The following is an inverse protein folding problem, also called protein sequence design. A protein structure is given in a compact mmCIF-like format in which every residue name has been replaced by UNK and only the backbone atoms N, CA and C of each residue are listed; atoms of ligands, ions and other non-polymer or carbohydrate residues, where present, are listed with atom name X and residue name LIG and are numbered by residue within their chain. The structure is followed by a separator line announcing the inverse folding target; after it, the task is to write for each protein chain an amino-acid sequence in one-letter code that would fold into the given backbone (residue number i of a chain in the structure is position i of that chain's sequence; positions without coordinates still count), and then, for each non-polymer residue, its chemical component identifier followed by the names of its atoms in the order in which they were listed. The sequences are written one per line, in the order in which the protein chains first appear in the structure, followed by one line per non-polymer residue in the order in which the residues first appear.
data_IF_919597224161
#
_entry.id   IF_919597224161
#
_cell.length_a   1.000
_cell.length_b   1.000
_cell.length_c   1.000
_cell.angle_alpha   90.00
_cell.angle_beta   90.00
_cell.angle_gamma   90.00
#
_symmetry.space_group_name_H-M   'P 1'
#
loop_
_entity.id
_entity.type
_entity.pdbx_description
1 polymer ?
#
# COMPACT_ATOMS: atom_id res chain seq x y z
N UNK A 1 13.25 28.76 -31.54
CA UNK A 1 12.77 27.41 -31.27
C UNK A 1 11.68 27.11 -32.28
N UNK A 2 12.34 25.48 -33.09
CA UNK A 2 11.68 25.22 -34.12
C UNK A 2 11.01 23.70 -33.59
N UNK A 3 11.05 23.48 -32.63
CA UNK A 3 10.15 22.55 -31.93
C UNK A 3 8.90 23.49 -31.13
N UNK A 4 7.56 22.44 -32.38
CA UNK A 4 6.24 22.89 -31.77
C UNK A 4 5.92 22.12 -30.69
N UNK A 5 5.26 22.45 -29.54
CA UNK A 5 4.45 21.84 -28.77
C UNK A 5 3.77 21.14 -29.09
N UNK A 6 3.30 19.30 -28.95
CA UNK A 6 2.58 18.37 -28.93
C UNK A 6 1.63 18.67 -28.88
N UNK A 7 0.47 17.99 -29.11
CA UNK A 7 -0.94 17.97 -28.67
C UNK A 7 -1.31 17.74 -27.03
N UNK A 8 -0.76 16.96 -26.43
CA UNK A 8 -0.62 16.39 -25.10
C UNK A 8 -0.65 17.78 -24.51
N UNK A 9 0.74 18.30 -24.51
CA UNK A 9 1.46 19.80 -23.80
C UNK A 9 0.30 20.77 -24.29
N UNK A 10 -0.02 20.74 -25.48
CA UNK A 10 -1.25 22.24 -25.52
C UNK A 10 -2.12 22.02 -24.68
N UNK A 11 -3.30 20.46 -24.56
CA UNK A 11 -4.56 20.35 -23.77
C UNK A 11 -3.91 20.32 -22.20
N UNK A 12 -2.76 19.93 -21.66
CA UNK A 12 -2.15 20.18 -20.27
C UNK A 12 -2.48 21.45 -20.00
N UNK A 13 -2.23 22.56 -20.96
CA UNK A 13 -1.61 23.68 -21.04
C UNK A 13 -3.23 24.47 -20.75
N UNK A 14 -4.24 24.14 -21.47
CA UNK A 14 -5.64 24.57 -21.72
C UNK A 14 -6.01 24.38 -20.18
N UNK A 15 -6.26 23.10 -19.84
CA UNK A 15 -6.57 22.25 -18.94
C UNK A 15 -6.04 22.91 -17.44
N UNK A 16 -4.59 23.75 -17.51
CA UNK A 16 -4.27 23.65 -16.53
C UNK A 16 -3.36 22.82 -15.46
N UNK A 17 -2.87 21.74 -16.18
CA UNK A 17 -2.16 20.72 -15.59
C UNK A 17 -0.70 20.43 -16.15
N UNK A 18 -0.43 21.76 -16.87
CA UNK A 18 0.99 21.83 -17.20
C UNK A 18 1.94 22.30 -15.88
N UNK A 19 2.81 21.66 -15.64
CA UNK A 19 3.98 22.78 -14.42
C UNK A 19 4.19 24.04 -15.04
N UNK A 20 4.79 25.14 -13.60
CA UNK A 20 4.49 26.42 -14.03
C UNK A 20 5.84 26.91 -15.08
N UNK A 21 7.23 26.38 -15.53
CA UNK A 21 7.88 26.39 -16.27
C UNK A 21 7.33 25.87 -17.62
N UNK A 22 7.18 25.01 -17.79
CA UNK A 22 6.34 24.40 -19.39
C UNK A 22 5.39 25.12 -19.36
N UNK A 23 4.60 25.77 -18.18
CA UNK A 23 3.02 26.47 -19.06
C UNK A 23 3.82 28.14 -19.60
N UNK A 24 4.38 28.48 -18.83
CA UNK A 24 5.15 29.65 -19.27
C UNK A 24 6.22 29.77 -20.91
N UNK A 25 6.95 28.60 -20.77
CA UNK A 25 6.91 27.89 -22.26
C UNK A 25 6.53 27.92 -23.54
N UNK A 26 5.22 27.00 -23.11
CA UNK A 26 4.18 26.94 -24.32
C UNK A 26 3.21 28.40 -24.45
N UNK A 27 3.22 29.25 -23.00
CA UNK A 27 2.24 30.59 -23.38
C UNK A 27 3.51 31.53 -24.27
N UNK A 28 4.85 31.52 -23.84
CA UNK A 28 5.84 32.30 -25.20
C UNK A 28 5.78 31.85 -26.43
N UNK A 29 5.41 30.48 -26.91
CA UNK A 29 5.52 29.68 -27.76
C UNK A 29 3.89 30.21 -28.46
N UNK A 30 2.94 30.58 -27.91
CA UNK A 30 1.57 30.53 -28.54
C UNK A 30 1.75 31.72 -28.80
N UNK A 31 2.40 33.01 -28.42
CA UNK A 31 2.29 34.71 -28.35
C UNK A 31 3.26 34.60 -30.42
N UNK A 32 4.09 33.62 -30.25
CA UNK A 32 4.57 33.89 -31.52
C UNK A 32 4.30 32.59 -33.28
N UNK A 33 3.65 31.36 -32.48
CA UNK A 33 2.69 30.57 -33.52
C UNK A 33 2.33 30.93 -33.79
N UNK A 34 1.14 31.00 -34.38
CA UNK A 34 -0.37 31.20 -34.90
C UNK A 34 -1.08 29.49 -35.60
N UNK A 35 -0.34 29.07 -35.68
CA UNK A 35 -0.43 27.31 -35.67
C UNK A 35 -0.96 27.04 -34.15
N UNK A 36 -0.15 26.90 -33.88
CA UNK A 36 0.02 26.27 -31.97
C UNK A 36 -1.57 27.64 -31.27
N UNK A 37 -1.37 28.80 -31.72
CA UNK A 37 -2.30 29.26 -30.93
C UNK A 37 -3.79 29.40 -31.67
N UNK A 38 -4.14 28.76 -32.91
CA UNK A 38 -4.88 28.78 -33.32
C UNK A 38 -5.72 26.78 -33.14
N UNK A 39 -4.95 25.76 -32.59
CA UNK A 39 -5.38 24.63 -32.18
C UNK A 39 -5.77 24.80 -30.74
N UNK A 40 -4.87 25.41 -29.54
CA UNK A 40 -5.57 26.11 -28.37
C UNK A 40 -6.77 26.39 -28.27
N UNK A 41 -7.26 27.64 -29.31
CA UNK A 41 -8.82 28.03 -29.59
C UNK A 41 -9.44 27.10 -29.89
N UNK A 42 -9.55 26.28 -30.97
CA UNK A 42 -10.61 25.40 -31.03
C UNK A 42 -11.07 24.36 -29.93
N UNK A 43 -9.42 24.08 -29.04
CA UNK A 43 -9.83 23.18 -27.86
C UNK A 43 -10.39 23.97 -26.86
N UNK A 44 -10.27 25.08 -26.48
CA UNK A 44 -11.17 25.71 -26.03
C UNK A 44 -12.79 25.91 -26.52
N UNK A 45 -12.62 26.13 -27.77
CA UNK A 45 -14.14 26.53 -28.40
C UNK A 45 -14.91 25.36 -27.87
N UNK A 46 -14.55 24.01 -27.99
CA UNK A 46 -14.89 22.88 -27.81
C UNK A 46 -15.32 22.65 -26.11
N UNK A 47 -14.17 23.02 -25.58
CA UNK A 47 -14.03 22.79 -23.75
C UNK A 47 -15.59 23.87 -23.56
N UNK A 48 -16.08 25.01 -24.01
CA UNK A 48 -17.18 26.06 -24.08
C UNK A 48 -18.59 25.36 -24.00
N UNK A 49 -18.24 25.32 -25.54
CA UNK A 49 -19.37 23.86 -26.15
C UNK A 49 -19.79 23.25 -25.09
N UNK A 50 -19.35 21.67 -24.77
CA UNK A 50 -19.37 21.05 -23.41
C UNK A 50 -20.33 21.76 -21.80
N UNK A 51 -19.52 22.85 -22.33
CA UNK A 51 -19.92 23.64 -20.86
C UNK A 51 -21.58 24.28 -20.88
N UNK A 52 -21.58 24.78 -22.13
CA UNK A 52 -23.07 25.32 -22.71
C UNK A 52 -24.09 24.06 -23.04
N UNK A 53 -23.77 23.04 -22.30
CA UNK A 53 -24.55 22.23 -22.17
C UNK A 53 -25.56 21.63 -20.92
N UNK A 54 -26.62 21.48 -21.10
CA UNK A 54 -27.66 21.54 -20.13
C UNK A 54 -27.11 20.54 -19.09
N UNK A 55 -26.52 21.18 -17.95
CA UNK A 55 -25.96 19.61 -16.91
C UNK A 55 -27.28 19.23 -16.08
N UNK A 56 -27.22 18.09 -16.75
CA UNK A 56 -28.03 16.60 -15.79
C UNK A 56 -28.52 17.27 -14.22
N UNK A 57 -29.38 17.82 -13.44
CA UNK A 57 -29.23 17.67 -12.05
C UNK A 57 -28.72 16.51 -11.16
N UNK A 58 -27.88 16.50 -10.90
CA UNK A 58 -27.81 14.77 -9.78
C UNK A 58 -29.44 15.03 -8.97
N UNK A 59 -29.72 13.29 -8.96
CA UNK A 59 -30.67 13.31 -8.39
C UNK A 59 -30.72 13.69 -6.90
N UNK A 60 -29.57 13.90 -6.17
CA UNK A 60 -29.62 14.43 -5.07
C UNK A 60 -29.10 15.58 -4.71
N UNK A 61 -29.30 16.08 -3.70
CA UNK A 61 -28.75 17.84 -3.46
C UNK A 61 -27.33 17.66 -3.22
N UNK A 62 -26.40 17.23 -4.18
CA UNK A 62 -24.66 17.40 -3.77
C UNK A 62 -24.38 18.65 -3.22
N UNK A 63 -24.86 20.16 -3.78
CA UNK A 63 -24.70 21.32 -3.02
C UNK A 63 -24.55 20.91 -1.22
N UNK A 64 -25.85 20.80 -1.11
CA UNK A 64 -26.16 20.68 0.44
C UNK A 64 -25.80 19.99 1.26
N UNK A 65 -25.43 18.70 0.48
CA UNK A 65 -24.20 17.73 1.13
C UNK A 65 -22.58 18.07 1.28
N UNK A 66 -22.34 18.60 0.19
CA UNK A 66 -21.07 19.08 0.48
C UNK A 66 -20.75 19.97 1.57
N UNK A 67 -21.78 21.30 1.46
CA UNK A 67 -21.77 22.34 2.79
C UNK A 67 -21.80 21.82 4.17
N UNK A 68 -22.82 20.96 3.72
CA UNK A 68 -22.76 20.15 5.67
C UNK A 68 -21.76 19.50 5.64
N UNK A 69 -20.63 19.00 4.86
CA UNK A 69 -19.47 18.78 5.45
C UNK A 69 -18.60 19.77 5.56
N UNK A 70 -18.65 20.55 4.96
CA UNK A 70 -17.56 21.78 5.16
C UNK A 70 -17.65 22.52 5.79
N UNK A 71 -19.15 22.58 6.46
CA UNK A 71 -19.67 23.51 8.00
C UNK A 71 -19.38 22.08 9.36
N UNK A 72 -19.50 21.30 9.37
CA UNK A 72 -18.72 20.10 10.20
C UNK A 72 -17.98 20.25 10.78
N UNK A 73 -17.63 20.55 12.20
CA UNK A 73 -16.39 20.79 12.84
C UNK A 73 -15.95 19.30 12.57
N UNK A 74 -14.37 19.33 11.45
CA UNK A 74 -13.77 18.48 12.13
C UNK A 74 -13.29 17.56 13.22
N UNK A 75 -14.09 16.39 13.86
CA UNK A 75 -13.44 16.04 14.88
C UNK A 75 -12.32 16.00 15.01
N UNK A 76 -11.95 17.49 16.06
CA UNK A 76 -10.60 17.42 16.71
C UNK A 76 -9.81 15.99 17.20
N UNK A 77 -9.38 15.47 15.87
CA UNK A 77 -8.43 14.17 15.51
C UNK A 77 -7.42 14.16 17.44
N UNK A 78 -8.18 13.72 18.37
CA UNK A 78 -7.87 13.66 19.73
C UNK A 78 -6.76 12.70 19.55
N UNK A 79 -5.76 13.06 19.07
CA UNK A 79 -4.19 12.44 19.70
C UNK A 79 -4.35 11.76 20.85
N UNK A 80 -4.85 10.16 20.82
CA UNK A 80 -4.68 9.96 22.57
C UNK A 80 -3.53 10.26 23.02
N UNK A 81 -3.34 10.38 24.16
CA UNK A 81 -1.64 11.03 24.71
C UNK A 81 -1.05 9.65 24.30
N UNK A 82 -0.20 9.49 24.14
CA UNK A 82 0.91 8.08 23.54
C UNK A 82 1.35 7.54 24.93
N UNK A 83 0.83 8.55 26.47
CA UNK A 83 1.62 8.07 27.21
C UNK A 83 0.36 7.10 28.06
N UNK A 84 -0.97 7.17 27.90
CA UNK A 84 -1.79 6.53 28.18
C UNK A 84 -1.65 5.03 27.45
N UNK A 85 -1.22 4.85 26.01
CA UNK A 85 -1.12 3.65 26.14
C UNK A 85 0.37 3.32 26.21
N UNK A 86 1.23 3.68 26.95
CA UNK A 86 2.84 3.02 27.24
C UNK A 86 2.81 2.42 28.65
N UNK A 87 1.63 2.62 29.48
CA UNK A 87 1.81 1.90 30.84
C UNK A 87 1.00 0.84 30.75
N UNK A 88 0.47 0.41 30.02
CA UNK A 88 0.52 -1.43 30.11
C UNK A 88 1.60 -2.29 29.69
N UNK A 89 2.38 -1.37 28.93
CA UNK A 89 3.75 -1.97 28.14
C UNK A 89 4.46 -2.10 29.38
N UNK A 90 4.63 -1.35 30.14
CA UNK A 90 5.71 -1.21 31.30
C UNK A 90 5.32 -1.86 32.22
N UNK A 91 4.00 -2.02 32.83
CA UNK A 91 3.15 -2.63 33.59
C UNK A 91 3.56 -4.53 33.18
N UNK A 92 3.15 -4.98 32.12
CA UNK A 92 3.95 -6.07 31.57
C UNK A 92 4.98 -6.73 31.83
N UNK A 93 6.22 -5.87 31.32
CA UNK A 93 7.20 -6.75 31.56
C UNK A 93 7.95 -6.60 33.13
N UNK A 94 7.90 -5.64 33.65
CA UNK A 94 7.86 -5.55 35.13
C UNK A 94 7.41 -7.22 35.73
N UNK A 95 6.20 -7.39 35.27
CA UNK A 95 5.46 -9.22 36.02
C UNK A 95 6.22 -9.71 35.28
N UNK A 96 6.84 -10.35 34.09
CA UNK A 96 7.30 -11.34 33.97
C UNK A 96 8.66 -11.48 34.20
N UNK A 97 9.43 -10.39 34.56
CA UNK A 97 10.46 -10.67 34.92
C UNK A 97 10.54 -11.09 36.46
N UNK A 98 9.37 -10.30 37.03
CA UNK A 98 9.17 -11.25 38.41
C UNK A 98 9.14 -12.42 38.63
N UNK A 99 7.78 -13.07 37.66
CA UNK A 99 7.12 -13.99 37.85
C UNK A 99 8.37 -15.19 37.53
N UNK A 100 9.38 -14.74 36.58
CA UNK A 100 10.76 -15.87 36.02
C UNK A 100 11.57 -16.21 36.97
N UNK A 101 11.67 -14.53 37.92
CA UNK A 101 12.81 -15.10 39.17
C UNK A 101 12.35 -15.78 40.35
N UNK A 102 11.14 -15.44 40.48
CA UNK A 102 9.94 -16.35 41.21
C UNK A 102 10.19 -17.57 41.29
N UNK A 103 9.48 -18.35 39.96
CA UNK A 103 9.54 -19.78 39.52
C UNK A 103 11.06 -20.08 39.10
N UNK A 104 12.32 -19.37 38.97
CA UNK A 104 13.50 -19.67 38.76
C UNK A 104 13.94 -19.85 40.37
N UNK A 105 13.56 -19.38 41.26
CA UNK A 105 14.25 -19.33 42.07
C UNK A 105 13.94 -20.58 43.56
N UNK A 106 12.46 -21.03 43.05
CA UNK A 106 11.55 -22.09 43.41
C UNK A 106 12.48 -23.75 42.97
N UNK A 107 13.15 -23.87 41.83
CA UNK A 107 13.73 -25.08 41.17
C UNK A 107 14.96 -25.37 41.99
N UNK A 108 14.68 -26.43 42.49
CA UNK A 108 16.05 -26.86 43.34
C UNK A 108 17.03 -27.28 41.91
N UNK A 109 18.24 -27.50 42.08
CA UNK A 109 19.47 -27.33 41.60
C UNK A 109 19.46 -28.91 40.80
N UNK A 110 19.09 -29.47 39.50
CA UNK A 110 19.18 -30.40 38.95
C UNK A 110 20.68 -30.73 39.27
N UNK A 111 21.29 -32.05 39.47
CA UNK A 111 22.70 -32.70 39.57
C UNK A 111 22.17 -32.56 37.51
N UNK A 112 23.89 -32.34 36.87
CA UNK A 112 23.84 -32.57 35.69
C UNK A 112 23.30 -34.10 34.82
N UNK A 113 22.22 -34.07 34.36
CA UNK A 113 21.69 -34.64 33.21
C UNK A 113 22.93 -34.79 32.26
N UNK A 114 23.12 -36.01 32.18
CA UNK A 114 23.65 -36.91 30.80
C UNK A 114 22.59 -37.25 30.73
N UNK A 115 21.38 -36.65 30.20
CA UNK A 115 20.34 -36.42 29.20
C UNK A 115 21.12 -37.25 27.89
N UNK A 116 20.99 -38.61 28.11
CA UNK A 116 20.96 -39.79 26.67
C UNK A 116 19.74 -39.38 25.99
N UNK A 117 19.79 -38.59 25.04
CA UNK A 117 18.48 -38.49 24.19
C UNK A 117 18.31 -39.52 23.67
N UNK A 118 16.84 -39.54 24.03
CA UNK A 118 16.19 -40.98 24.05
C UNK A 118 15.64 -40.57 22.14
N UNK A 119 16.25 -41.77 21.30
CA UNK A 119 16.39 -41.86 20.39
C UNK A 119 14.74 -42.37 19.76
N UNK A 120 13.85 -42.67 20.87
CA UNK A 120 12.61 -42.28 20.24
C UNK A 120 11.83 -40.74 19.95
N UNK A 121 12.70 -39.71 20.31
CA UNK A 121 11.96 -38.41 19.90
C UNK A 121 12.26 -38.39 18.63
N UNK A 122 13.37 -38.98 17.74
CA UNK A 122 13.84 -38.94 16.11
C UNK A 122 12.72 -39.80 15.42
N UNK A 123 12.04 -40.36 15.96
CA UNK A 123 11.03 -41.53 15.18
C UNK A 123 10.01 -40.58 14.47
N UNK A 124 9.92 -39.59 14.74
CA UNK A 124 9.26 -38.18 13.90
C UNK A 124 9.96 -38.19 12.48
N UNK A 125 11.15 -37.85 12.43
CA UNK A 125 12.17 -37.84 11.28
C UNK A 125 12.91 -39.21 10.51
N UNK A 126 12.04 -39.93 11.23
CA UNK A 126 12.18 -41.69 10.64
C UNK A 126 11.38 -42.11 9.40
N UNK A 127 12.37 -42.83 8.19
CA UNK A 127 10.73 -42.87 7.14
C UNK A 127 9.94 -44.12 6.91
N UNK A 128 9.55 -44.20 8.81
CA UNK A 128 8.83 -45.02 8.88
C UNK A 128 7.17 -43.78 9.19
N UNK A 129 6.35 -43.78 8.30
CA UNK A 129 5.50 -42.92 8.18
C UNK A 129 4.09 -43.72 8.70
N UNK A 130 2.89 -43.24 9.62
CA UNK A 130 1.51 -43.32 8.96
C UNK A 130 1.32 -42.79 7.44
N UNK A 131 1.50 -43.57 6.64
CA UNK A 131 1.48 -42.91 5.32
C UNK A 131 2.04 -43.37 3.86
N UNK A 132 2.28 -44.14 3.91
CA UNK A 132 3.28 -44.90 2.89
C UNK A 132 2.60 -44.59 1.40
N UNK A 133 3.39 -44.39 0.48
CA UNK A 133 3.22 -43.52 -0.88
C UNK A 133 4.24 -44.78 -1.81
N UNK A 134 4.56 -45.28 -2.09
CA UNK A 134 5.54 -46.33 -2.29
C UNK A 134 6.09 -47.85 -1.93
N UNK A 135 5.29 -48.90 -2.99
CA UNK A 135 5.37 -50.40 -2.44
C UNK A 135 6.54 -50.82 -3.23
N UNK A 136 7.08 -50.30 -3.82
CA UNK A 136 8.61 -50.53 -4.07
C UNK A 136 9.67 -49.31 -4.38
N UNK A 137 11.27 -49.25 -3.88
CA UNK A 137 12.07 -48.46 -4.37
C UNK A 137 12.20 -47.94 -5.63
N UNK A 138 12.49 -48.91 -6.74
CA UNK A 138 13.23 -48.77 -8.14
C UNK A 138 12.30 -48.03 -8.59
N UNK A 139 10.68 -47.91 -8.30
CA UNK A 139 10.13 -46.98 -9.01
C UNK A 139 10.02 -45.71 -8.61
N UNK A 140 10.49 -45.05 -7.72
CA UNK A 140 11.03 -43.52 -7.13
C UNK A 140 12.15 -42.50 -8.23
N UNK A 141 12.40 -43.63 -9.37
CA UNK A 141 13.84 -42.75 -9.74
C UNK A 141 13.53 -43.43 -11.17
N UNK A 142 12.01 -42.65 -11.81
CA UNK A 142 11.76 -42.96 -13.45
C UNK A 142 12.46 -41.56 -13.68
N UNK A 143 13.53 -42.00 -14.84
CA UNK A 143 14.89 -41.08 -15.17
C UNK A 143 14.15 -41.22 -16.76
N UNK A 144 13.09 -40.15 -16.84
CA UNK A 144 12.49 -39.41 -18.10
C UNK A 144 13.79 -39.63 -19.38
N UNK A 145 13.69 -40.58 -20.19
CA UNK A 145 14.75 -40.10 -21.07
C UNK A 145 14.11 -39.66 -22.51
N UNK A 146 13.57 -38.69 -22.65
CA UNK A 146 12.95 -37.87 -24.12
C UNK A 146 13.83 -38.50 -25.47
N UNK A 147 13.18 -38.92 -26.48
CA UNK A 147 13.75 -39.34 -27.72
C UNK A 147 12.62 -39.50 -28.68
#
# INVERSE_FOLDING_TARGET
MTEHPDMEALSAYLDGESDPLESRCIAAHLAVCPRCATVVRDLQAISQGLRALLPEQPPVDLAARVGALLDSPRPARQRPARWSKRLPVVAGAAASLLFGVLIGSALPPEPPASAALSLNALAVLGSAPPGALCARPESCYLKVTLK
#
